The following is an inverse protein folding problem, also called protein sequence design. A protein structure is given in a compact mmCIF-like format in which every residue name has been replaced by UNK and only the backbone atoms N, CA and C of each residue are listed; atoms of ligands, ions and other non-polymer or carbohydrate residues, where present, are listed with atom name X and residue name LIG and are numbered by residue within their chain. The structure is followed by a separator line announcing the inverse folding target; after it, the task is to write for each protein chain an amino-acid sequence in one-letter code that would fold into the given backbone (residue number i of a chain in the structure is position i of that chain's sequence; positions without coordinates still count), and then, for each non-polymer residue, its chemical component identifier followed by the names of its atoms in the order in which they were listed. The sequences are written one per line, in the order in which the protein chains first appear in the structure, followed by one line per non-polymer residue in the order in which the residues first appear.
data_IF_518662786691
#
_entry.id   IF_518662786691
#
_cell.length_a   1.000
_cell.length_b   1.000
_cell.length_c   1.000
_cell.angle_alpha   90.00
_cell.angle_beta   90.00
_cell.angle_gamma   90.00
#
_symmetry.space_group_name_H-M   'P 1'
#
loop_
_entity.id
_entity.type
_entity.pdbx_description
1 polymer ?
#
# COMPACT_ATOMS: atom_id res chain seq x y z
N UNK A 1 26.57 10.60 9.91
CA UNK A 1 27.41 12.15 9.13
C UNK A 1 26.21 12.67 8.44
N UNK A 2 26.51 13.98 9.23
CA UNK A 2 25.95 15.07 8.75
C UNK A 2 26.02 15.68 7.33
N UNK A 3 25.24 16.03 6.52
CA UNK A 3 25.49 16.87 5.13
C UNK A 3 27.51 17.93 5.01
N UNK A 4 27.41 18.59 5.87
CA UNK A 4 28.25 19.29 6.06
C UNK A 4 29.56 18.49 6.89
N UNK A 5 29.76 17.51 7.65
CA UNK A 5 30.85 16.23 7.75
C UNK A 5 31.21 15.81 6.62
N UNK A 6 30.30 15.27 5.83
CA UNK A 6 30.15 14.54 4.00
C UNK A 6 31.08 15.61 3.42
N UNK A 7 30.95 16.70 3.09
CA UNK A 7 31.22 17.80 2.52
C UNK A 7 32.83 18.08 2.98
N UNK A 8 32.91 18.22 4.13
CA UNK A 8 34.07 18.34 4.47
C UNK A 8 34.87 17.19 3.97
N UNK A 9 34.58 15.53 4.54
CA UNK A 9 35.04 14.69 4.23
C UNK A 9 35.80 14.86 2.44
N UNK A 10 34.72 14.91 1.84
CA UNK A 10 34.78 15.00 0.14
C UNK A 10 36.72 16.01 -0.13
N UNK A 11 36.23 17.30 0.68
CA UNK A 11 37.26 18.46 0.47
C UNK A 11 38.52 17.65 1.22
N UNK A 12 38.60 17.01 2.12
CA UNK A 12 39.70 16.36 2.91
C UNK A 12 40.39 15.08 1.81
N UNK A 13 39.58 14.71 1.28
CA UNK A 13 39.79 13.71 0.15
C UNK A 13 40.92 13.97 -0.88
N UNK A 14 40.00 15.01 -1.17
CA UNK A 14 40.69 15.80 -2.22
C UNK A 14 41.92 17.05 -2.59
N UNK A 15 41.99 16.74 -1.07
CA UNK A 15 43.07 17.77 -1.00
C UNK A 15 44.54 17.50 -0.35
N UNK A 16 43.92 15.69 -0.01
CA UNK A 16 45.11 15.05 0.54
C UNK A 16 47.02 15.05 -0.26
N UNK A 17 47.14 15.95 -0.98
CA UNK A 17 48.32 15.67 -1.73
C UNK A 17 49.35 17.00 -2.32
N UNK A 18 47.92 18.34 -2.33
CA UNK A 18 48.56 18.89 -3.23
C UNK A 18 47.60 20.54 -3.05
N UNK A 19 47.91 21.66 -1.80
CA UNK A 19 47.24 22.41 -1.45
C UNK A 19 46.74 23.37 -2.05
N UNK A 20 47.58 23.73 -3.10
CA UNK A 20 47.76 24.82 -4.15
C UNK A 20 46.82 24.95 -5.58
N UNK A 21 46.47 23.87 -5.90
CA UNK A 21 46.70 23.25 -7.40
C UNK A 21 44.72 22.87 -7.83
N UNK A 22 44.05 22.69 -6.28
CA UNK A 22 42.64 22.57 -6.89
C UNK A 22 41.84 23.57 -6.76
N UNK A 23 40.86 23.35 -8.09
CA UNK A 23 40.04 24.30 -7.94
C UNK A 23 38.83 24.12 -6.69
N UNK A 24 38.66 24.99 -6.07
CA UNK A 24 37.19 24.43 -4.87
C UNK A 24 36.11 24.36 -5.11
N UNK A 25 35.54 23.65 -5.15
CA UNK A 25 34.37 22.99 -6.05
C UNK A 25 33.06 23.66 -4.59
N UNK A 26 31.97 24.14 -5.67
CA UNK A 26 30.96 24.70 -5.16
C UNK A 26 30.21 24.16 -4.38
N UNK A 27 29.71 24.28 -3.01
CA UNK A 27 28.28 23.14 -2.46
C UNK A 27 27.52 22.56 -3.14
N UNK A 28 26.79 23.55 -4.24
CA UNK A 28 26.31 22.70 -5.26
C UNK A 28 26.79 21.51 -6.08
N UNK A 29 28.42 21.28 -6.17
CA UNK A 29 28.79 20.54 -7.03
C UNK A 29 28.91 19.47 -6.18
N UNK A 30 29.01 19.62 -5.11
CA UNK A 30 29.86 18.37 -4.10
C UNK A 30 28.43 17.71 -3.96
N UNK A 31 27.19 18.59 -3.90
CA UNK A 31 25.72 18.29 -3.44
C UNK A 31 25.27 16.89 -4.65
N UNK A 32 25.68 17.62 -5.98
CA UNK A 32 25.32 16.52 -7.60
C UNK A 32 26.37 15.32 -6.78
N UNK A 33 27.52 15.90 -7.05
CA UNK A 33 28.27 14.41 -7.13
C UNK A 33 28.18 13.27 -5.91
N UNK A 34 27.73 13.86 -4.44
CA UNK A 34 27.23 12.95 -3.29
C UNK A 34 25.94 12.27 -3.85
N UNK A 35 24.69 13.00 -4.51
CA UNK A 35 23.88 12.31 -4.76
C UNK A 35 23.87 11.09 -6.04
N UNK A 36 24.57 11.68 -7.19
CA UNK A 36 24.89 11.05 -7.68
C UNK A 36 25.41 9.51 -7.45
N UNK A 37 26.35 9.49 -6.68
CA UNK A 37 27.08 8.42 -5.83
C UNK A 37 26.30 7.77 -4.92
N UNK A 38 25.25 8.33 -4.25
CA UNK A 38 24.42 7.89 -3.39
C UNK A 38 23.29 6.65 -4.48
N UNK A 39 23.12 7.19 -5.06
CA UNK A 39 22.45 6.67 -6.50
C UNK A 39 23.32 5.49 -6.77
N UNK A 40 24.29 6.09 -7.28
CA UNK A 40 25.13 4.35 -7.85
C UNK A 40 25.46 3.62 -6.60
N UNK A 41 25.76 3.77 -5.50
CA UNK A 41 25.52 2.67 -4.15
C UNK A 41 25.01 1.87 -4.00
N UNK A 42 23.46 2.52 -3.99
CA UNK A 42 22.44 1.85 -3.79
C UNK A 42 21.90 0.59 -4.73
N UNK A 43 22.56 1.39 -6.43
CA UNK A 43 22.62 0.35 -7.67
C UNK A 43 23.28 -0.65 -7.63
N UNK A 44 24.83 -0.41 -6.95
CA UNK A 44 25.71 -1.35 -7.06
C UNK A 44 25.24 -2.54 -5.74
N UNK A 45 24.72 -1.97 -4.89
CA UNK A 45 23.79 -2.58 -3.58
C UNK A 45 22.77 -3.85 -3.96
N UNK A 46 22.08 -2.98 -4.89
CA UNK A 46 20.70 -4.04 -5.27
C UNK A 46 21.36 -5.07 -6.91
N UNK A 47 22.18 -4.68 -7.56
CA UNK A 47 22.56 -5.43 -8.81
C UNK A 47 23.69 -6.05 -8.18
N UNK A 48 24.05 -7.16 -8.02
CA UNK A 48 25.20 -8.01 -8.09
C UNK A 48 25.88 -7.86 -9.18
N UNK A 49 27.25 -7.34 -9.01
CA UNK A 49 28.14 -6.96 -10.53
C UNK A 49 28.65 -8.78 -10.39
N UNK A 50 28.96 -9.42 -9.28
CA UNK A 50 29.50 -10.51 -9.69
C UNK A 50 28.66 -11.96 -9.90
N UNK A 51 27.64 -11.99 -9.71
CA UNK A 51 26.13 -12.64 -10.04
C UNK A 51 25.40 -12.91 -10.20
N UNK A 52 24.91 -12.77 -11.61
CA UNK A 52 23.02 -12.43 -11.77
C UNK A 52 22.32 -13.49 -11.55
N UNK A 53 22.37 -14.47 -10.52
CA UNK A 53 21.54 -15.06 -9.73
C UNK A 53 21.11 -14.70 -8.71
N UNK A 54 22.33 -13.59 -8.27
CA UNK A 54 21.91 -13.12 -6.65
C UNK A 54 21.49 -11.51 -6.83
N UNK A 55 20.32 -11.42 -7.67
CA UNK A 55 19.96 -9.85 -7.95
C UNK A 55 18.78 -9.78 -6.80
N UNK A 56 18.82 -8.24 -6.23
CA UNK A 56 18.00 -8.04 -5.01
C UNK A 56 18.64 -8.02 -3.74
N UNK A 57 17.86 -8.10 -2.92
CA UNK A 57 18.28 -8.33 -1.28
C UNK A 57 18.80 -10.01 -1.01
N UNK A 58 18.09 -10.40 -1.86
CA UNK A 58 19.21 -12.14 -2.01
C UNK A 58 20.46 -12.32 -1.45
N UNK A 59 20.66 -13.10 -0.65
CA UNK A 59 22.26 -13.40 -0.13
C UNK A 59 23.31 -13.20 0.60
N UNK A 60 23.22 -11.53 0.58
CA UNK A 60 23.93 -10.99 1.99
C UNK A 60 23.35 -9.99 2.95
N UNK A 61 23.36 -10.56 3.87
CA UNK A 61 22.73 -9.74 5.10
C UNK A 61 22.78 -8.00 5.03
N UNK A 62 24.47 -8.49 4.90
CA UNK A 62 25.31 -6.75 4.90
C UNK A 62 24.23 -5.40 3.26
N UNK A 63 23.74 -6.25 2.54
CA UNK A 63 22.75 -5.79 1.49
C UNK A 63 22.05 -5.14 1.98
N UNK A 64 20.96 -6.03 2.82
CA UNK A 64 19.66 -5.92 3.69
C UNK A 64 19.98 -4.81 4.59
N UNK A 65 21.11 -4.73 5.34
CA UNK A 65 21.25 -3.67 6.02
C UNK A 65 21.39 -2.16 5.64
N UNK A 66 22.29 -2.37 4.49
CA UNK A 66 22.56 -1.11 3.95
C UNK A 66 21.17 -0.45 3.19
N UNK A 67 20.38 -0.85 2.61
CA UNK A 67 19.20 -0.74 2.02
C UNK A 67 17.90 -0.63 3.07
N UNK A 68 17.71 -1.26 4.03
CA UNK A 68 16.90 -1.39 4.96
C UNK A 68 16.02 -0.14 5.18
N UNK A 69 16.88 1.01 4.86
CA UNK A 69 15.81 2.47 5.06
C UNK A 69 15.31 2.82 3.52
N UNK A 70 15.60 2.21 3.01
CA UNK A 70 15.46 2.44 1.30
C UNK A 70 14.03 1.45 1.31
N UNK A 71 13.72 0.05 2.08
CA UNK A 71 12.69 -0.89 1.75
C UNK A 71 11.59 0.23 1.96
N UNK A 72 10.78 0.01 1.16
CA UNK A 72 9.33 0.59 1.58
C UNK A 72 8.69 -1.16 1.36
N UNK A 73 7.85 -1.87 2.67
CA UNK A 73 7.18 -3.04 2.28
C UNK A 73 5.69 -2.43 2.58
N UNK A 74 4.90 -3.04 1.96
CA UNK A 74 3.44 -3.47 2.27
C UNK A 74 2.77 -1.95 3.51
N UNK A 75 2.61 -0.79 2.50
CA UNK A 75 2.23 0.01 3.19
C UNK A 75 0.58 -0.13 3.86
N UNK A 76 -0.22 -1.29 2.88
CA UNK A 76 -1.52 -1.35 3.46
C UNK A 76 -2.11 -0.35 2.39
N UNK A 77 -1.07 0.52 2.10
CA UNK A 77 -2.15 1.71 0.52
C UNK A 77 -2.50 0.18 -0.44
N UNK A 78 -3.74 0.79 -1.59
CA UNK A 78 -3.53 0.23 -2.50
C UNK A 78 -2.58 0.85 -4.08
N UNK A 79 -1.95 0.29 -4.16
CA UNK A 79 -1.23 0.63 -5.65
C UNK A 79 -2.31 1.53 -6.33
N UNK A 80 -2.54 2.72 -6.47
CA UNK A 80 -3.79 3.45 -7.34
C UNK A 80 -5.00 1.84 -7.97
N UNK A 81 -6.16 2.84 -8.30
CA UNK A 81 -7.58 1.66 -8.65
C UNK A 81 -6.97 1.43 -9.93
N UNK A 82 -7.07 0.40 -10.83
CA UNK A 82 -6.80 -0.09 -11.96
C UNK A 82 -7.55 0.69 -12.81
N UNK A 83 -6.74 1.01 -13.55
CA UNK A 83 -7.52 1.55 -15.55
C UNK A 83 -8.03 -0.46 -16.28
N UNK A 84 -8.85 -0.40 -15.90
CA UNK A 84 -9.65 -2.02 -17.13
C UNK A 84 -9.25 -1.91 -17.73
N UNK A 85 -8.92 -3.04 -18.13
CA UNK A 85 -9.03 -3.78 -19.75
C UNK A 85 -9.00 -4.90 -19.49
N UNK A 86 -9.95 -5.62 -20.59
CA UNK A 86 -10.44 -6.78 -20.87
C UNK A 86 -9.23 -7.77 -20.41
N UNK A 87 -8.44 -7.85 -20.42
CA UNK A 87 -7.21 -8.75 -20.57
C UNK A 87 -6.13 -8.66 -19.76
N UNK A 88 -6.27 -7.07 -18.71
CA UNK A 88 -5.33 -6.88 -18.22
C UNK A 88 -5.40 -5.61 -17.07
N UNK A 89 -5.34 -5.42 -16.24
CA UNK A 89 -5.32 -4.29 -15.26
C UNK A 89 -3.63 -3.28 -14.99
N UNK A 90 -3.93 -2.13 -14.97
CA UNK A 90 -3.08 -1.49 -15.11
C UNK A 90 -2.67 -0.34 -13.53
N UNK A 91 -1.48 -0.66 -13.05
CA UNK A 91 -1.13 -0.12 -11.75
C UNK A 91 -0.20 0.40 -11.91
N UNK A 92 -0.02 2.03 -11.53
CA UNK A 92 0.93 2.95 -11.65
C UNK A 92 1.73 2.90 -10.44
N UNK A 93 3.04 2.41 -10.53
CA UNK A 93 4.24 2.98 -9.54
C UNK A 93 4.37 3.78 -8.82
N UNK A 94 4.53 3.66 -7.45
CA UNK A 94 5.00 4.98 -7.01
C UNK A 94 6.21 6.27 -7.43
N UNK A 95 5.72 7.23 -7.28
CA UNK A 95 6.46 8.35 -7.22
C UNK A 95 8.03 7.90 -7.02
N UNK A 96 7.78 7.34 -6.05
CA UNK A 96 9.69 7.39 -5.62
C UNK A 96 10.00 6.19 -6.09
N UNK A 97 9.64 5.13 -6.53
CA UNK A 97 9.74 3.54 -6.75
C UNK A 97 11.04 3.63 -7.72
N UNK A 98 12.10 2.83 -7.29
CA UNK A 98 13.22 2.54 -7.95
C UNK A 98 13.38 0.99 -8.35
N UNK A 99 13.39 0.38 -7.68
CA UNK A 99 13.77 -1.21 -8.11
C UNK A 99 12.57 -2.09 -7.15
N UNK A 100 12.09 -2.76 -8.09
CA UNK A 100 10.97 -4.23 -7.42
C UNK A 100 11.35 -5.41 -6.69
N UNK A 101 11.43 -5.57 -5.09
CA UNK A 101 11.48 -6.74 -4.38
C UNK A 101 10.70 -7.43 -4.44
N UNK A 102 9.19 -7.58 -4.34
CA UNK A 102 8.14 -8.49 -4.66
C UNK A 102 6.91 -7.46 -4.77
N UNK A 103 5.99 -8.39 -5.26
CA UNK A 103 4.44 -7.84 -5.55
C UNK A 103 3.41 -8.96 -5.45
N UNK A 104 2.68 -8.59 -4.68
CA UNK A 104 1.60 -8.99 -4.45
C UNK A 104 0.71 -8.84 -4.84
N UNK A 105 -0.91 -9.73 -5.50
CA UNK A 105 -1.68 -9.36 -6.37
C UNK A 105 -3.34 -9.59 -4.87
N UNK A 106 -3.72 -8.78 -4.81
CA UNK A 106 -5.41 -8.99 -3.94
C UNK A 106 -6.29 -9.47 -4.82
N UNK A 107 -6.61 -10.67 -5.19
CA UNK A 107 -7.95 -10.88 -5.48
C UNK A 107 -9.07 -11.26 -5.33
N UNK A 108 -10.27 -11.23 -5.39
CA UNK A 108 -11.14 -11.98 -5.42
C UNK A 108 -11.83 -13.19 -6.08
N UNK A 109 -12.22 -14.17 -5.77
CA UNK A 109 -12.69 -14.82 -6.16
C UNK A 109 -14.00 -14.88 -7.36
N UNK A 110 -14.29 -15.33 -8.27
CA UNK A 110 -15.97 -15.05 -8.76
C UNK A 110 -16.10 -16.44 -8.72
N UNK A 111 -16.00 -17.28 -7.45
CA UNK A 111 -16.16 -18.76 -7.87
C UNK A 111 -17.40 -19.12 -6.66
N UNK A 112 -18.26 -19.35 -6.26
CA UNK A 112 -19.29 -19.27 -5.44
C UNK A 112 -18.75 -20.46 -5.05
N UNK A 113 -17.84 -21.27 -5.32
CA UNK A 113 -17.83 -22.92 -4.67
C UNK A 113 -16.27 -22.79 -3.35
N UNK A 114 -15.66 -21.58 -4.00
CA UNK A 114 -14.17 -21.59 -3.52
C UNK A 114 -14.14 -20.18 -2.37
N UNK A 115 -14.85 -19.02 -2.91
CA UNK A 115 -14.93 -18.23 -1.52
C UNK A 115 -16.42 -17.05 -1.64
N UNK A 116 -17.78 -18.29 -1.18
CA UNK A 116 -18.75 -17.77 -1.22
C UNK A 116 -19.21 -16.51 -0.63
N UNK A 117 -20.04 -15.82 -1.17
CA UNK A 117 -20.82 -14.72 0.04
C UNK A 117 -21.11 -15.23 0.92
N UNK A 118 -20.36 -14.18 2.62
CA UNK A 118 -20.43 -14.56 3.54
C UNK A 118 -21.69 -14.21 4.11
N UNK A 119 -22.26 -13.16 3.90
CA UNK A 119 -23.56 -12.30 4.32
C UNK A 119 -24.67 -13.33 3.26
N UNK A 120 -25.26 -14.10 4.51
CA UNK A 120 -26.90 -14.44 3.91
C UNK A 120 -27.85 -13.32 3.87
N UNK A 121 -28.57 -13.08 2.50
CA UNK A 121 -29.65 -12.52 2.30
C UNK A 121 -29.10 -10.70 2.84
N UNK A 122 -28.09 -10.38 1.77
CA UNK A 122 -27.78 -8.76 1.90
C UNK A 122 -28.54 -7.97 1.53
N UNK A 123 -29.18 -8.40 0.12
CA UNK A 123 -30.27 -7.56 -0.27
C UNK A 123 -31.87 -7.36 0.45
N UNK A 124 -31.79 -7.98 1.50
CA UNK A 124 -32.74 -7.59 2.99
C UNK A 124 -34.07 -7.90 1.81
N UNK A 125 -34.02 -8.96 1.54
CA UNK A 125 -35.39 -9.19 0.67
C UNK A 125 -36.76 -9.44 1.79
N UNK A 126 -35.85 -10.51 2.93
CA UNK A 126 -36.99 -10.36 4.26
C UNK A 126 -35.64 -10.45 5.98
N UNK A 127 -35.98 -10.65 6.54
CA UNK A 127 -35.32 -10.25 7.92
C UNK A 127 -34.81 -12.00 8.31
N UNK A 128 -34.09 -12.70 7.46
CA UNK A 128 -33.48 -13.96 7.29
C UNK A 128 -32.13 -13.86 7.78
N UNK A 129 -31.57 -14.39 8.69
CA UNK A 129 -30.08 -14.17 9.06
C UNK A 129 -29.42 -12.83 9.56
N UNK A 130 -30.16 -11.85 10.21
CA UNK A 130 -30.67 -10.74 10.52
C UNK A 130 -30.85 -9.96 11.59
N UNK A 131 -30.02 -10.11 12.69
CA UNK A 131 -30.43 -9.56 13.75
C UNK A 131 -30.58 -8.57 14.01
N UNK A 132 -31.76 -8.05 14.33
CA UNK A 132 -31.82 -6.75 14.93
C UNK A 132 -32.27 -6.45 16.29
N UNK A 133 -31.59 -5.13 16.78
CA UNK A 133 -31.69 -4.79 18.11
C UNK A 133 -33.59 -4.67 18.63
N UNK A 134 -32.92 -5.29 19.62
CA UNK A 134 -34.31 -5.33 20.52
C UNK A 134 -35.52 -4.00 20.98
N UNK A 135 -34.48 -2.77 20.85
CA UNK A 135 -35.47 -1.11 21.69
C UNK A 135 -36.67 -1.27 21.16
N UNK A 136 -37.25 -0.25 22.08
CA UNK A 136 -38.66 0.42 21.35
C UNK A 136 -39.12 1.35 20.82
N UNK A 137 -37.35 2.59 20.84
CA UNK A 137 -37.44 3.67 19.93
C UNK A 137 -36.64 4.12 19.30
N UNK A 138 -35.67 2.99 19.31
CA UNK A 138 -34.65 2.81 18.26
C UNK A 138 -34.63 1.68 17.37
N UNK A 139 -35.16 1.75 15.89
CA UNK A 139 -35.52 0.40 15.27
C UNK A 139 -34.61 0.45 14.20
N UNK A 140 -33.83 -0.67 13.91
CA UNK A 140 -33.98 -1.13 12.60
C UNK A 140 -35.07 -1.74 12.14
N UNK A 141 -35.25 -1.75 10.76
CA UNK A 141 -36.23 -2.10 10.07
C UNK A 141 -36.17 -2.69 8.64
N UNK A 142 -36.33 -3.75 8.80
CA UNK A 142 -35.92 -4.06 7.24
C UNK A 142 -37.87 -4.12 6.49
N UNK A 143 -37.37 -3.77 5.44
CA UNK A 143 -38.73 -3.53 4.22
C UNK A 143 -37.65 -4.24 3.26
N UNK A 144 -39.17 -4.00 2.15
CA UNK A 144 -38.48 -4.75 0.81
C UNK A 144 -37.34 -3.97 0.31
N UNK A 145 -36.11 -4.80 0.08
CA UNK A 145 -35.19 -4.71 -0.50
C UNK A 145 -33.99 -3.51 0.38
N UNK A 146 -34.46 -3.12 1.24
CA UNK A 146 -33.43 -2.09 2.22
C UNK A 146 -33.61 -2.34 3.78
N UNK A 147 -32.62 -2.46 4.52
CA UNK A 147 -32.80 -1.78 6.19
C UNK A 147 -32.49 -0.54 6.14
N UNK A 148 -33.34 -0.26 7.39
CA UNK A 148 -33.76 1.29 7.40
C UNK A 148 -33.47 1.64 8.70
N UNK A 149 -32.66 2.97 9.35
CA UNK A 149 -32.19 2.87 10.72
C UNK A 149 -32.97 4.60 10.95
N UNK A 150 -33.64 4.96 11.90
CA UNK A 150 -34.40 6.21 12.35
C UNK A 150 -34.25 6.39 13.71
N UNK A 151 -33.79 7.26 13.82
CA UNK A 151 -33.07 8.16 14.97
C UNK A 151 -34.53 8.38 15.89
N UNK A 152 -34.31 7.88 17.03
CA UNK A 152 -35.53 8.18 18.37
C UNK A 152 -35.09 9.72 18.85
N UNK A 153 -35.84 10.20 19.58
CA UNK A 153 -35.59 10.96 20.60
C UNK A 153 -35.47 10.90 22.33
N UNK A 154 -33.57 10.07 22.05
CA UNK A 154 -33.94 9.63 24.02
C UNK A 154 -32.43 8.90 23.69
N UNK A 155 -31.65 9.21 24.65
CA UNK A 155 -30.41 8.35 25.43
C UNK A 155 -29.70 6.93 24.66
N UNK A 156 -28.16 7.46 24.40
CA UNK A 156 -27.34 5.89 24.32
C UNK A 156 -28.29 5.09 23.30
N UNK A 157 -27.96 5.02 22.50
CA UNK A 157 -28.73 4.00 21.02
C UNK A 157 -26.82 2.64 21.08
N UNK A 158 -28.09 1.53 21.73
CA UNK A 158 -27.28 0.59 21.79
C UNK A 158 -27.48 -0.87 21.04
N UNK A 159 -28.38 -0.54 19.95
CA UNK A 159 -28.63 -1.52 19.10
C UNK A 159 -28.24 -1.59 17.38
N UNK A 160 -27.43 -2.73 17.41
CA UNK A 160 -26.81 -3.19 16.52
C UNK A 160 -27.29 -4.22 15.79
N UNK A 161 -27.29 -3.58 14.40
CA UNK A 161 -27.57 -4.54 13.32
C UNK A 161 -26.30 -5.68 13.24
N UNK A 162 -26.72 -7.03 13.26
CA UNK A 162 -25.73 -7.78 13.03
C UNK A 162 -26.07 -8.93 12.34
N UNK A 163 -25.15 -10.01 11.76
CA UNK A 163 -25.23 -11.29 11.50
C UNK A 163 -23.85 -11.58 11.90
N UNK A 164 -24.26 -13.38 12.13
CA UNK A 164 -22.73 -13.72 12.34
C UNK A 164 -22.47 -14.59 10.92
N UNK A 165 -20.97 -14.12 10.48
CA UNK A 165 -20.52 -14.53 9.45
C UNK A 165 -19.06 -15.38 9.86
N UNK A 166 -18.64 -16.24 8.98
CA UNK A 166 -18.14 -17.47 8.74
C UNK A 166 -16.81 -16.85 8.38
N UNK A 167 -15.66 -16.09 8.92
CA UNK A 167 -14.35 -15.61 8.71
C UNK A 167 -13.16 -16.00 9.67
N UNK A 168 -12.53 -16.43 9.54
CA UNK A 168 -11.11 -16.77 9.66
C UNK A 168 -10.11 -15.40 10.55
N UNK A 169 -9.09 -15.63 11.51
CA UNK A 169 -8.60 -14.65 12.19
C UNK A 169 -7.83 -14.41 10.83
N UNK A 170 -7.30 -13.26 10.84
CA UNK A 170 -5.84 -12.93 10.12
C UNK A 170 -6.00 -12.23 8.76
N UNK A 171 -7.43 -12.62 8.15
CA UNK A 171 -7.79 -12.75 6.41
C UNK A 171 -8.08 -11.84 6.76
N UNK A 172 -7.94 -10.90 5.56
CA UNK A 172 -8.82 -9.49 5.10
C UNK A 172 -10.41 -9.61 4.02
N UNK A 173 -11.11 -8.93 4.60
CA UNK A 173 -11.93 -9.15 3.94
C UNK A 173 -12.90 -8.04 3.46
N UNK A 174 -13.25 -7.75 2.11
CA UNK A 174 -13.89 -6.73 1.04
C UNK A 174 -15.90 -6.67 1.75
N UNK A 175 -15.74 -5.42 2.40
CA UNK A 175 -17.24 -5.31 2.46
C UNK A 175 -17.46 -4.33 1.44
N UNK A 176 -18.51 -5.03 0.86
CA UNK A 176 -19.53 -3.47 0.04
C UNK A 176 -20.73 -3.26 0.53
N UNK A 177 -21.07 -2.27 0.13
CA UNK A 177 -22.50 -1.73 0.69
C UNK A 177 -23.10 -0.85 0.36
N UNK A 178 -24.23 -0.65 -0.35
CA UNK A 178 -25.22 0.47 -0.42
C UNK A 178 -25.76 1.08 0.37
N UNK A 179 -25.63 2.75 0.66
CA UNK A 179 -25.82 3.39 1.48
C UNK A 179 -26.67 4.44 0.66
N UNK A 180 -27.96 4.71 1.38
CA UNK A 180 -29.66 5.71 0.76
C UNK A 180 -29.49 6.50 1.69
N UNK A 181 -29.95 8.00 1.41
CA UNK A 181 -30.39 8.88 2.14
C UNK A 181 -32.27 8.20 2.23
N UNK A 182 -32.17 9.27 3.55
CA UNK A 182 -33.68 8.70 3.83
C UNK A 182 -34.67 9.08 2.79
N UNK A 183 -35.48 8.41 2.26
CA UNK A 183 -36.53 8.91 0.66
C UNK A 183 -37.52 8.98 1.82
N UNK A 184 -38.38 10.34 1.44
CA UNK A 184 -39.83 10.68 1.85
C UNK A 184 -40.26 11.33 2.62
N UNK A 185 -39.07 11.89 3.94
CA UNK A 185 -39.05 12.57 4.87
C UNK A 185 -38.99 14.27 4.58
N UNK A 186 -38.81 14.74 5.63
CA UNK A 186 -38.52 17.10 5.49
C UNK A 186 -37.41 16.38 6.48
N UNK A 187 -36.69 15.72 6.73
CA UNK A 187 -35.41 15.46 7.41
C UNK A 187 -34.76 14.80 6.48
N UNK A 188 -33.22 15.51 6.78
CA UNK A 188 -32.08 15.15 6.13
C UNK A 188 -31.68 13.57 5.93
N UNK A 189 -30.84 12.91 5.48
CA UNK A 189 -29.84 11.93 6.29
C UNK A 189 -29.00 12.62 7.20
N UNK A 190 -28.54 11.83 8.21
CA UNK A 190 -28.06 12.66 9.09
C UNK A 190 -27.18 11.52 9.98
N UNK A 191 -26.29 12.09 10.36
CA UNK A 191 -25.30 10.72 11.35
C UNK A 191 -24.34 9.91 10.79
N UNK A 192 -23.87 9.00 11.37
CA UNK A 192 -22.33 8.08 11.17
C UNK A 192 -23.78 6.58 11.64
N UNK A 193 -22.84 5.51 10.93
CA UNK A 193 -22.93 4.31 11.59
C UNK A 193 -21.69 3.55 11.23
N UNK A 194 -20.93 3.07 12.08
CA UNK A 194 -19.81 2.23 12.36
C UNK A 194 -19.91 0.93 12.07
N UNK A 195 -19.20 0.33 10.85
CA UNK A 195 -19.57 -1.50 10.59
C UNK A 195 -18.24 -1.95 11.31
N UNK A 196 -18.20 -2.94 11.57
CA UNK A 196 -16.97 -4.02 12.19
C UNK A 196 -17.33 -5.14 12.03
N UNK A 197 -16.33 -5.92 11.49
CA UNK A 197 -16.19 -7.75 12.09
C UNK A 197 -16.05 -7.91 13.31
N UNK A 198 -16.73 -8.38 14.29
CA UNK A 198 -17.09 -7.73 16.11
C UNK A 198 -17.80 -9.16 16.42
N UNK A 199 -17.27 -9.31 17.94
CA UNK A 199 -17.94 -10.67 18.68
C UNK A 199 -19.14 -10.25 18.97
N UNK A 200 -20.31 -11.31 18.59
CA UNK A 200 -21.43 -10.68 18.88
C UNK A 200 -21.78 -10.52 20.06
N UNK A 201 -20.93 -11.25 20.84
CA UNK A 201 -21.05 -11.14 22.65
C UNK A 201 -20.62 -10.15 23.40
N UNK A 202 -19.62 -9.18 22.58
CA UNK A 202 -19.42 -8.26 23.07
C UNK A 202 -19.32 -6.80 21.56
N UNK A 203 -20.17 -6.48 21.34
CA UNK A 203 -20.14 -4.95 20.54
C UNK A 203 -19.51 -4.51 20.79
N UNK A 204 -18.50 -3.93 19.64
CA UNK A 204 -17.27 -2.61 19.74
C UNK A 204 -16.10 -3.25 20.28
N UNK A 205 -15.69 -4.37 20.81
CA UNK A 205 -14.65 -4.82 21.06
C UNK A 205 -13.27 -5.16 20.68
N UNK A 206 -12.50 -4.73 20.12
CA UNK A 206 -11.18 -5.65 19.39
C UNK A 206 -11.51 -5.80 17.75
N UNK A 207 -11.88 -4.96 17.20
CA UNK A 207 -12.52 -5.47 16.18
C UNK A 207 -11.99 -3.82 15.17
N UNK A 208 -11.59 -4.34 13.58
CA UNK A 208 -11.28 -3.61 12.91
C UNK A 208 -12.41 -3.18 12.25
N UNK A 209 -12.69 -1.85 12.34
CA UNK A 209 -14.29 -1.12 12.12
C UNK A 209 -13.86 0.38 10.69
N UNK A 210 -14.95 0.51 10.03
CA UNK A 210 -14.50 1.10 9.32
C UNK A 210 -16.49 2.53 9.87
N UNK A 211 -15.77 3.66 9.42
CA UNK A 211 -17.27 4.82 10.25
C UNK A 211 -17.88 5.28 8.63
N UNK A 212 -19.00 5.34 8.79
CA UNK A 212 -19.91 5.96 7.67
C UNK A 212 -20.30 7.37 8.41
N UNK A 213 -20.03 8.79 7.26
CA UNK A 213 -20.96 10.09 7.96
C UNK A 213 -21.67 10.94 7.15
N UNK A 214 -22.42 10.98 7.34
CA UNK A 214 -22.55 12.48 6.14
C UNK A 214 -23.02 13.89 6.54
N UNK A 215 -22.27 14.18 7.51
CA UNK A 215 -22.16 15.55 7.60
C UNK A 215 -20.96 16.17 8.10
N UNK A 216 -20.01 15.61 8.02
CA UNK A 216 -18.58 16.25 7.86
C UNK A 216 -17.73 15.77 6.88
N UNK A 217 -16.90 17.27 6.54
CA UNK A 217 -15.61 16.95 5.36
C UNK A 217 -14.93 15.75 5.99
N UNK A 218 -14.19 15.59 4.91
CA UNK A 218 -12.62 14.35 5.21
C UNK A 218 -11.62 14.77 6.30
N UNK A 219 -11.38 14.23 7.07
CA UNK A 219 -10.24 14.06 8.03
C UNK A 219 -9.31 13.24 7.13
N UNK A 220 -7.66 13.49 7.00
CA UNK A 220 -7.15 12.34 6.19
C UNK A 220 -6.89 11.08 6.44
N UNK A 221 -7.68 10.66 7.81
CA UNK A 221 -8.08 9.52 7.86
C UNK A 221 -8.59 8.68 7.16
N UNK A 222 -8.26 7.52 5.77
CA UNK A 222 -8.74 6.98 5.12
C UNK A 222 -9.94 5.75 5.92
N UNK A 223 -9.99 5.95 6.68
CA UNK A 223 -11.12 5.38 7.76
C UNK A 223 -12.73 5.62 7.07
N UNK A 224 -13.18 7.22 7.37
CA UNK A 224 -14.03 7.67 7.11
C UNK A 224 -14.36 7.86 6.13
N UNK A 225 -15.75 7.45 5.69
CA UNK A 225 -16.52 8.20 4.45
C UNK A 225 -17.47 9.11 4.33
N UNK A 226 -17.22 10.46 3.81
CA UNK A 226 -18.63 11.56 4.05
C UNK A 226 -19.21 11.56 2.55
N UNK A 227 -20.91 11.47 2.93
CA UNK A 227 -21.60 11.82 1.67
C UNK A 227 -22.52 13.11 2.21
N UNK A 228 -22.28 13.98 1.14
CA UNK A 228 -22.79 15.10 1.59
C UNK A 228 -23.93 15.37 0.57
N UNK A 229 -24.77 14.74 0.32
CA UNK A 229 -26.35 14.35 -0.73
C UNK A 229 -27.23 13.17 -0.23
N UNK A 230 -28.58 13.27 -0.84
CA UNK A 230 -29.29 12.09 -0.86
C UNK A 230 -29.20 11.30 -2.01
N UNK A 231 -27.87 10.84 -2.96
CA UNK A 231 -27.57 10.04 -3.65
C UNK A 231 -27.41 8.76 -2.74
N UNK A 232 -27.36 7.35 -4.02
CA UNK A 232 -27.18 6.22 -3.22
C UNK A 232 -25.99 6.05 -3.56
N UNK A 233 -24.82 5.64 -3.21
CA UNK A 233 -23.69 5.49 -3.11
C UNK A 233 -23.01 3.90 -2.95
N UNK A 234 -22.35 3.34 -3.31
CA UNK A 234 -21.78 2.39 -3.38
C UNK A 234 -20.48 2.64 -2.93
N UNK A 235 -20.36 1.52 -1.36
CA UNK A 235 -19.07 1.77 -0.82
C UNK A 235 -18.29 0.44 -0.47
N UNK A 236 -17.12 0.42 -0.67
CA UNK A 236 -16.23 -0.64 -0.84
C UNK A 236 -14.89 -0.51 0.36
N UNK A 237 -14.64 -1.14 1.33
CA UNK A 237 -14.01 -1.56 2.24
C UNK A 237 -13.01 -2.73 2.81
N UNK A 238 -12.24 -2.11 3.35
CA UNK A 238 -11.47 -3.84 3.76
C UNK A 238 -11.15 -3.70 5.23
N UNK A 239 -11.89 -5.26 5.96
CA UNK A 239 -11.63 -5.07 6.91
C UNK A 239 -11.20 -6.00 7.11
N UNK A 240 -10.04 -6.55 8.53
CA UNK A 240 -9.04 -7.87 9.26
C UNK A 240 -10.61 -8.49 9.95
N UNK A 241 -10.01 -9.76 9.91
CA UNK A 241 -10.91 -10.49 10.81
C UNK A 241 -9.87 -10.54 11.64
N UNK A 242 -9.92 -10.08 13.55
CA UNK A 242 -9.25 -10.44 14.25
C UNK A 242 -9.90 -11.71 15.28
N UNK A 243 -10.41 -12.42 15.09
CA UNK A 243 -10.96 -13.71 15.67
C UNK A 243 -11.63 -14.40 14.45
N UNK A 244 -12.10 -15.63 14.94
CA UNK A 244 -12.49 -16.89 14.05
C UNK A 244 -14.31 -16.83 14.59
N UNK A 245 -15.05 -16.54 13.32
CA UNK A 245 -16.76 -17.11 12.84
C UNK A 245 -17.20 -15.09 14.22
N UNK A 246 -16.99 -14.02 13.66
CA UNK A 246 -17.11 -13.25 14.48
C UNK A 246 -18.58 -13.04 13.74
N UNK A 247 -18.97 -11.45 14.26
CA UNK A 247 -20.56 -11.15 13.23
C UNK A 247 -19.65 -9.61 12.72
N UNK A 248 -20.94 -9.38 11.48
CA UNK A 248 -20.66 -8.34 10.99
C UNK A 248 -21.78 -7.55 11.69
N UNK A 249 -21.36 -6.14 12.01
CA UNK A 249 -22.24 -5.42 12.68
C UNK A 249 -21.68 -4.04 12.52
N UNK A 250 -23.34 -3.54 12.38
CA UNK A 250 -23.55 -2.00 11.82
C UNK A 250 -24.06 -1.40 13.06
N UNK A 251 -23.31 -0.83 13.87
CA UNK A 251 -23.64 0.63 15.29
C UNK A 251 -24.01 1.87 14.66
N UNK A 252 -25.31 2.23 14.99
CA UNK A 252 -25.51 3.49 14.19
C UNK A 252 -24.93 4.25 15.41
N UNK A 253 -25.12 5.93 14.94
CA UNK A 253 -25.05 7.10 16.09
C UNK A 253 -26.26 7.37 16.28
N UNK A 254 -25.96 7.97 17.55
CA UNK A 254 -27.21 8.93 18.00
C UNK A 254 -28.40 9.32 17.23
N UNK A 255 -27.78 10.17 16.22
CA UNK A 255 -28.08 11.23 15.40
C UNK A 255 -28.31 10.63 13.97
N UNK A 256 -27.77 8.58 13.48
CA UNK A 256 -28.15 8.12 12.23
C UNK A 256 -29.57 7.91 11.66
N UNK A 257 -29.84 8.49 10.78
CA UNK A 257 -31.29 8.46 9.97
C UNK A 257 -30.95 7.66 8.31
N UNK A 258 -30.98 6.67 8.24
CA UNK A 258 -30.64 6.25 6.61
C UNK A 258 -30.79 5.25 6.34
N UNK A 259 -30.28 4.43 5.08
CA UNK A 259 -30.72 3.24 5.11
C UNK A 259 -29.43 2.26 4.23
N UNK A 260 -29.36 1.10 4.50
CA UNK A 260 -28.38 -0.04 3.84
C UNK A 260 -29.08 -0.39 3.12
N UNK A 261 -28.05 -1.20 1.93
CA UNK A 261 -28.72 -2.42 1.16
C UNK A 261 -27.27 -2.87 0.15
N UNK A 262 -27.54 -4.13 -0.06
CA UNK A 262 -26.79 -5.13 -1.23
C UNK A 262 -25.55 -4.94 -0.37
N UNK A 263 -25.51 -5.08 0.95
CA UNK A 263 -24.66 -5.82 1.58
C UNK A 263 -23.58 -6.90 1.61
N UNK A 264 -22.46 -7.28 0.97
CA UNK A 264 -21.73 -7.91 0.59
C UNK A 264 -20.70 -8.07 1.15
N UNK A 265 -20.29 -9.53 2.00
CA UNK A 265 -18.41 -9.71 2.61
C UNK A 265 -18.05 -10.72 1.62
N UNK A 266 -17.15 -10.76 0.67
CA UNK A 266 -15.95 -11.71 0.84
C UNK A 266 -14.70 -11.80 0.67
N UNK A 267 -14.11 -12.58 1.13
CA UNK A 267 -12.48 -12.56 1.60
C UNK A 267 -11.54 -12.20 0.31
N UNK A 268 -10.44 -11.39 0.76
CA UNK A 268 -9.53 -11.37 -0.15
C UNK A 268 -8.32 -12.25 -0.22
N UNK A 269 -7.95 -12.56 -1.33
CA UNK A 269 -6.92 -13.45 -1.22
C UNK A 269 -5.47 -12.29 -1.58
N UNK A 270 -4.41 -12.44 -1.02
CA UNK A 270 -3.34 -11.95 -1.69
C UNK A 270 -2.49 -13.29 -2.65
N UNK A 271 -2.16 -13.36 -3.62
CA UNK A 271 -1.27 -14.19 -4.25
C UNK A 271 0.08 -13.26 -5.12
N UNK A 272 1.40 -14.41 -5.39
CA UNK A 272 2.57 -13.76 -6.01
C UNK A 272 2.04 -13.10 -6.62
N UNK A 273 2.76 -11.81 -7.37
CA UNK A 273 2.92 -11.21 -8.94
C UNK A 273 4.22 -12.25 -9.18
N UNK A 274 4.20 -12.61 -10.08
CA UNK A 274 5.57 -13.00 -11.26
C UNK A 274 5.82 -12.29 -12.51
N UNK A 275 6.81 -11.45 -11.95
CA UNK A 275 7.10 -10.53 -13.36
C UNK A 275 7.85 -11.47 -14.25
N UNK A 276 7.61 -10.77 -15.36
CA UNK A 276 8.06 -11.34 -16.74
C UNK A 276 8.48 -10.42 -17.80
N UNK A 277 9.52 -10.60 -18.55
CA UNK A 277 9.99 -9.78 -19.30
C UNK A 277 9.06 -9.38 -20.80
N UNK A 278 9.01 -8.60 -20.97
CA UNK A 278 7.97 -8.60 -22.29
C UNK A 278 8.37 -8.66 -23.59
N UNK A 279 9.12 -9.30 -24.14
CA UNK A 279 9.83 -10.48 -24.95
C UNK A 279 9.39 -11.94 -24.80
N UNK A 280 8.97 -12.28 -23.62
CA UNK A 280 8.33 -13.84 -23.36
C UNK A 280 7.39 -13.69 -23.04
N UNK A 281 6.50 -12.38 -23.09
CA UNK A 281 4.99 -11.87 -22.55
C UNK A 281 3.90 -12.80 -23.49
N UNK A 282 4.16 -12.59 -24.71
CA UNK A 282 3.49 -13.95 -26.00
C UNK A 282 3.93 -15.11 -25.50
N UNK A 283 4.84 -15.48 -25.63
CA UNK A 283 4.67 -16.89 -25.55
C UNK A 283 4.26 -17.46 -23.95
N UNK A 284 3.87 -16.87 -22.95
CA UNK A 284 3.87 -17.06 -21.77
C UNK A 284 2.48 -16.71 -21.38
N UNK A 285 1.70 -15.99 -22.01
CA UNK A 285 0.54 -15.89 -22.12
C UNK A 285 -0.57 -16.95 -22.95
N UNK A 286 -0.03 -17.08 -23.92
CA UNK A 286 0.05 -18.38 -24.68
C UNK A 286 -0.26 -19.50 -24.91
N UNK A 287 0.26 -19.54 -23.31
CA UNK A 287 0.71 -21.01 -22.88
C UNK A 287 -0.30 -21.17 -21.76
N UNK A 288 -1.46 -22.07 -22.19
CA UNK A 288 -2.34 -22.76 -20.53
C UNK A 288 -2.13 -22.85 -19.45
N UNK A 289 -0.68 -23.42 -19.38
CA UNK A 289 -0.15 -23.74 -18.16
C UNK A 289 0.95 -23.14 -17.57
N UNK A 290 1.12 -21.84 -18.42
CA UNK A 290 1.98 -20.66 -17.83
C UNK A 290 1.66 -19.07 -17.17
N UNK A 291 0.43 -19.60 -18.01
CA UNK A 291 -0.89 -18.19 -17.60
C UNK A 291 -1.13 -17.65 -16.62
N UNK A 292 -1.55 -17.06 -16.13
CA UNK A 292 -2.01 -16.22 -14.44
C UNK A 292 -3.14 -16.94 -14.01
N UNK A 293 -2.92 -17.19 -12.66
CA UNK A 293 -3.84 -18.29 -11.73
C UNK A 293 -3.80 -17.81 -10.45
N UNK A 294 -5.13 -18.14 -10.36
CA UNK A 294 -5.61 -17.62 -8.73
C UNK A 294 -4.96 -18.06 -7.94
N UNK A 295 -3.07 -19.31 -7.81
CA UNK A 295 -2.42 -18.94 -7.03
C UNK A 295 -1.01 -18.39 -7.15
N UNK A 296 -1.00 -17.46 -8.65
CA UNK A 296 0.06 -16.65 -8.72
C UNK A 296 -0.11 -15.82 -10.02
N UNK A 297 -0.17 -14.99 -10.12
CA UNK A 297 -1.10 -13.58 -11.24
C UNK A 297 0.92 -13.34 -12.21
N UNK A 298 0.28 -12.90 -13.07
CA UNK A 298 1.61 -12.58 -14.12
C UNK A 298 1.17 -11.07 -14.18
N UNK A 299 2.63 -10.50 -14.19
CA UNK A 299 2.84 -8.43 -14.66
C UNK A 299 4.05 -8.58 -15.41
N UNK A 300 3.63 -7.58 -16.05
CA UNK A 300 5.28 -6.59 -16.84
C UNK A 300 5.70 -5.64 -16.27
N UNK A 301 6.40 -4.94 -15.98
CA UNK A 301 6.68 -3.93 -15.67
C UNK A 301 6.90 -2.68 -17.22
N UNK A 302 6.19 -1.68 -16.96
CA UNK A 302 5.84 -1.21 -18.64
C UNK A 302 6.06 0.54 -17.81
N UNK A 303 7.20 1.38 -18.07
CA UNK A 303 7.19 2.61 -18.02
C UNK A 303 6.98 2.77 -16.31
N UNK A 304 5.71 3.65 -16.02
CA UNK A 304 5.41 3.91 -14.67
C UNK A 304 4.51 2.98 -13.79
N UNK A 305 4.51 1.98 -14.75
CA UNK A 305 2.92 1.39 -14.32
C UNK A 305 3.54 -0.45 -14.52
N UNK A 306 2.70 -1.26 -13.67
CA UNK A 306 2.59 -2.89 -13.74
C UNK A 306 1.53 -2.90 -14.42
N UNK A 307 1.62 -3.82 -15.37
CA UNK A 307 0.55 -4.13 -16.16
C UNK A 307 0.56 -5.55 -15.61
N UNK A 308 -0.70 -6.12 -14.91
CA UNK A 308 -1.07 -7.46 -14.09
C UNK A 308 -2.36 -7.96 -15.37
N UNK A 309 -2.08 -9.18 -15.64
CA UNK A 309 -3.05 -10.05 -17.20
C UNK A 309 -3.73 -10.96 -15.97
N UNK A 310 -5.02 -10.48 -16.30
CA UNK A 310 -6.35 -11.14 -15.77
C UNK A 310 -6.73 -12.48 -16.23
N UNK A 311 -7.41 -13.16 -15.32
CA UNK A 311 -8.11 -14.65 -15.73
C UNK A 311 -9.59 -14.71 -15.04
N UNK A 312 -10.20 -14.98 -16.02
CA UNK A 312 -11.90 -15.69 -15.79
C UNK A 312 -12.10 -15.69 -14.26
N UNK A 313 -11.19 -16.64 -13.74
CA UNK A 313 -11.62 -17.70 -12.82
C UNK A 313 -11.17 -16.07 -11.27
N UNK A 314 -10.53 -15.22 -11.57
CA UNK A 314 -11.22 -14.24 -10.66
C UNK A 314 -10.41 -12.73 -10.73
N UNK A 315 -11.36 -12.05 -9.54
CA UNK A 315 -11.37 -10.28 -10.11
C UNK A 315 -10.41 -9.50 -9.49
N UNK A 316 -9.59 -9.39 -10.48
CA UNK A 316 -8.32 -8.20 -9.45
C UNK A 316 -8.62 -6.78 -8.80
N UNK A 317 -7.95 -6.39 -7.77
CA UNK A 317 -8.84 -5.82 -6.44
C UNK A 317 -7.69 -4.77 -5.75
N UNK A 318 -6.39 -4.87 -6.43
CA UNK A 318 -5.48 -3.81 -5.86
C UNK A 318 -4.16 -4.70 -6.19
N UNK A 319 -2.96 -4.39 -6.25
CA UNK A 319 -1.19 -4.75 -6.23
C UNK A 319 -0.53 -4.00 -4.88
N UNK A 320 -0.11 -4.42 -4.57
CA UNK A 320 1.05 -4.69 -3.08
C UNK A 320 2.04 -4.59 -4.51
N UNK A 321 3.22 -3.62 -3.79
CA UNK A 321 4.52 -3.94 -4.32
C UNK A 321 5.34 -3.51 -3.11
N UNK A 322 6.54 -4.28 -2.47
CA UNK A 322 7.61 -3.98 -1.92
C UNK A 322 8.48 -3.75 -2.81
N UNK A 323 9.57 -2.65 -2.63
CA UNK A 323 9.85 -2.04 -3.57
C UNK A 323 11.31 -1.18 -2.80
N UNK A 324 12.46 -1.01 -3.18
CA UNK A 324 13.42 0.11 -2.69
C UNK A 324 13.06 1.59 -3.58
N UNK A 325 12.92 2.39 -2.62
CA UNK A 325 12.66 3.61 -3.45
C UNK A 325 13.77 4.73 -3.25
N UNK A 326 13.57 5.48 -4.43
CA UNK A 326 14.67 6.17 -4.33
C UNK A 326 15.23 7.42 -3.22
N UNK A 327 16.55 7.55 -3.19
CA UNK A 327 16.87 8.39 -1.59
C UNK A 327 16.51 9.59 -2.03
N UNK A 328 16.60 10.06 -0.77
CA UNK A 328 16.02 11.44 -0.98
C UNK A 328 17.53 12.42 -1.31
N UNK A 329 17.54 13.11 -1.93
CA UNK A 329 18.82 14.12 -2.28
C UNK A 329 19.35 14.96 -1.26
N UNK A 330 20.82 14.77 -0.84
CA UNK A 330 21.04 15.47 0.02
C UNK A 330 21.67 17.06 -0.58
N UNK A 331 21.63 17.51 0.38
CA UNK A 331 21.88 19.51 0.34
C UNK A 331 22.22 20.40 1.24
N UNK A 332 22.81 20.78 1.03
CA UNK A 332 24.20 21.53 1.88
C UNK A 332 22.96 22.82 2.32
N UNK A 333 22.53 23.32 1.35
CA UNK A 333 21.81 24.40 1.55
C UNK A 333 20.17 24.23 2.18
N UNK A 334 19.83 22.95 1.93
CA UNK A 334 18.41 23.11 2.78
C UNK A 334 18.58 21.99 3.97
N UNK A 335 19.84 21.96 4.09
CA UNK A 335 20.31 21.00 5.50
C UNK A 335 19.60 19.82 5.62
N UNK A 336 19.51 19.02 4.08
CA UNK A 336 19.31 17.55 4.17
C UNK A 336 20.43 16.37 4.10
N UNK A 337 20.27 16.04 5.31
CA UNK A 337 21.43 14.78 5.39
C UNK A 337 21.03 13.65 4.80
N UNK A 338 21.97 12.90 4.53
CA UNK A 338 21.91 11.35 3.72
C UNK A 338 21.26 10.70 4.81
N UNK A 339 20.11 9.89 4.10
CA UNK A 339 19.59 9.11 4.85
C UNK A 339 19.74 7.39 4.98
N UNK A 340 20.84 7.25 3.96
CA UNK A 340 21.55 5.96 4.19
C UNK A 340 21.69 5.95 5.60
N UNK A 341 21.97 4.38 5.66
CA UNK A 341 22.35 3.96 7.39
C UNK A 341 24.03 4.53 7.55
N UNK A 342 24.35 5.08 8.74
CA UNK A 342 25.83 5.77 9.04
C UNK A 342 26.93 5.06 8.39
N UNK A 343 26.66 3.28 9.01
CA UNK A 343 27.89 2.76 8.42
C UNK A 343 28.99 2.85 6.68
N UNK A 344 27.18 3.66 6.06
CA UNK A 344 27.41 3.46 4.39
C UNK A 344 28.22 5.28 4.36
N UNK A 345 27.99 5.85 5.15
CA UNK A 345 28.41 7.37 4.52
C UNK A 345 29.78 7.71 4.31
N UNK A 346 30.44 6.77 5.15
CA UNK A 346 31.99 7.07 4.13
C UNK A 346 32.56 6.29 3.53
N UNK A 347 31.66 5.06 2.25
CA UNK A 347 31.75 4.61 1.29
C UNK A 347 31.08 5.81 -0.11
N UNK A 348 30.30 6.21 0.50
CA UNK A 348 29.71 7.31 -0.53
C UNK A 348 30.44 8.18 -0.47
N UNK A 349 31.41 8.84 0.09
CA UNK A 349 31.98 9.78 0.40
C UNK A 349 33.37 9.42 -0.28
N UNK A 350 34.25 8.35 -0.57
CA UNK A 350 35.23 7.32 -0.85
C UNK A 350 34.57 7.61 -2.66
N UNK A 351 33.95 6.85 -2.99
CA UNK A 351 33.06 7.06 -4.44
C UNK A 351 33.08 8.25 -5.05
N UNK A 352 32.62 9.34 -4.36
CA UNK A 352 32.82 10.51 -4.70
C UNK A 352 34.00 11.28 -4.70
N UNK A 353 34.74 11.08 -4.07
CA UNK A 353 36.22 11.60 -4.09
C UNK A 353 36.78 10.65 -5.61
N UNK A 354 36.68 9.57 -5.44
CA UNK A 354 36.99 9.02 -6.36
C UNK A 354 36.66 9.06 -7.68
N UNK A 355 34.96 9.87 -8.02
CA UNK A 355 34.39 10.26 -8.96
C UNK A 355 34.90 11.93 -9.59
N UNK A 356 35.14 12.68 -8.55
CA UNK A 356 35.23 14.04 -8.25
C UNK A 356 37.24 14.11 -9.50
N UNK A 357 37.76 13.00 -8.44
CA UNK A 357 39.71 12.76 -8.94
C UNK A 357 39.40 12.60 -10.49
N UNK A 358 38.89 11.58 -10.73
CA UNK A 358 38.44 10.91 -12.30
C UNK A 358 37.95 12.14 -13.05
N UNK A 359 37.01 13.01 -12.64
CA UNK A 359 36.92 13.87 -13.77
C UNK A 359 37.43 14.90 -13.71
N UNK A 360 38.52 15.25 -12.43
CA UNK A 360 39.51 16.30 -12.91
C UNK A 360 40.78 15.95 -13.36
N UNK A 361 40.40 14.45 -14.11
CA UNK A 361 41.70 13.79 -14.50
C UNK A 361 43.38 13.66 -13.81
N UNK A 362 43.29 13.68 -12.57
CA UNK A 362 44.01 13.82 -11.23
C UNK A 362 45.08 12.56 -11.44
N UNK A 363 46.10 12.97 -11.85
CA UNK A 363 47.49 12.20 -11.55
C UNK A 363 46.89 11.32 -9.87
N UNK A 364 46.40 11.28 -9.50
CA UNK A 364 46.17 11.06 -8.13
C UNK A 364 44.93 9.83 -7.94
N UNK A 365 44.45 9.99 -9.39
CA UNK A 365 43.26 8.63 -9.71
C UNK A 365 43.76 6.94 -9.07
N UNK A 366 44.99 7.13 -10.08
CA UNK A 366 45.39 5.55 -9.77
C UNK A 366 45.70 5.56 -8.41
N UNK A 367 46.74 6.49 -7.57
CA UNK A 367 46.86 5.89 -6.02
C UNK A 367 45.70 5.77 -5.18
N UNK A 368 44.75 6.51 -5.38
CA UNK A 368 42.98 6.55 -5.12
C UNK A 368 43.00 4.84 -5.06
N UNK A 369 42.91 4.24 -6.47
CA UNK A 369 42.39 2.73 -6.79
C UNK A 369 42.96 2.29 -6.17
N UNK A 370 44.42 2.36 -5.82
CA UNK A 370 45.26 1.40 -5.03
C UNK A 370 45.28 0.79 -3.48
N UNK A 371 44.82 2.33 -2.96
CA UNK A 371 44.24 2.55 -1.58
C UNK A 371 43.45 1.88 -1.32
N UNK A 372 41.87 2.19 -2.56
CA UNK A 372 40.77 1.80 -1.94
C UNK A 372 40.56 0.22 -2.04
N UNK A 373 41.89 -0.49 -2.73
CA UNK A 373 41.58 -2.21 -3.26
C UNK A 373 42.24 -2.49 -1.89
N UNK A 374 43.01 -1.91 -0.96
CA UNK A 374 44.01 -2.78 -0.16
C UNK A 374 42.58 -2.93 1.33
N UNK A 375 41.95 -1.86 1.51
CA UNK A 375 40.37 -1.67 2.37
C UNK A 375 39.67 -2.44 1.88
N UNK A 376 38.94 -3.11 1.20
CA UNK A 376 37.73 -4.34 1.05
C UNK A 376 39.05 -5.50 1.10
#
# INVERSE_FOLDING_TARGET
MTVQEMHHAVEQGLQKVASNSFDTFLPEELDFALNKMQERFVKQRFWSLSDPKQQGLHGAQKRVDDLRILTVLDNGDDVVTPNLYADHEDFDLPTDYMFLINGRVKILYDDCQIDPELVTNGTFANATGWTLGTGTDDKWTIASGYVAHTSGSGAAFTEVLHQSVRVKKGNKYLISIIVEGATGGTSASTGSFTVSLGNAATPGVGNTSFTFDYLTPPTPDNRTIYQTTHATTAKQFELHALADNVSLEFTPSADFNGRIDNISVKRIKEIPLRIIEPDDAYNILGNPFATSTASSAIGIINNTEIKVFNNESYLLKGLNVDYIRTPVEISLSSGVDCELADHTHQEIVDLTVKHLLEATESQRYQTNIAESSQTE
#
